data_IF_759526312126
#
_entry.id   IF_759526312126
#
_cell.length_a   1.000
_cell.length_b   1.000
_cell.length_c   1.000
_cell.angle_alpha   90.00
_cell.angle_beta   90.00
_cell.angle_gamma   90.00
#
_symmetry.space_group_name_H-M   'P 1'
#
loop_
_entity.id
_entity.type
_entity.pdbx_description
1 polymer ?
#
# COMPACT_ATOMS: atom_id res chain seq x y z
N UNK A 1 -66.58 -40.85 -12.03
CA UNK A 1 -65.68 -40.37 -11.57
C UNK A 1 -64.39 -41.13 -10.13
N UNK A 2 -64.10 -41.96 -10.16
CA UNK A 2 -62.82 -42.57 -8.98
C UNK A 2 -61.74 -41.93 -8.94
N UNK A 3 -62.13 -41.46 -7.41
CA UNK A 3 -60.73 -40.36 -6.93
C UNK A 3 -59.22 -41.19 -7.33
N UNK A 4 -58.25 -40.35 -7.58
CA UNK A 4 -57.09 -40.83 -7.96
C UNK A 4 -56.55 -41.71 -6.40
N UNK A 5 -55.86 -42.90 -7.10
CA UNK A 5 -55.16 -43.67 -6.08
C UNK A 5 -54.41 -43.23 -4.79
N UNK A 6 -55.07 -43.40 -3.76
CA UNK A 6 -54.32 -42.54 -1.86
C UNK A 6 -55.34 -41.64 -1.41
N UNK A 7 -56.08 -41.36 -2.21
CA UNK A 7 -57.08 -40.57 -1.40
C UNK A 7 -58.32 -41.13 -0.85
N UNK A 8 -58.06 -41.66 0.85
CA UNK A 8 -59.33 -41.55 1.13
C UNK A 8 -59.64 -40.56 1.98
N UNK A 9 -60.98 -40.80 1.52
CA UNK A 9 -61.65 -39.08 2.25
C UNK A 9 -62.30 -39.33 3.81
N UNK A 10 -62.18 -40.50 4.38
CA UNK A 10 -61.90 -40.56 5.79
C UNK A 10 -60.83 -40.33 6.51
N UNK A 11 -59.44 -40.41 6.02
CA UNK A 11 -58.55 -40.05 6.04
C UNK A 11 -57.94 -38.84 5.54
N UNK A 12 -58.14 -37.50 5.74
CA UNK A 12 -57.06 -36.87 5.05
C UNK A 12 -56.26 -37.07 5.54
N UNK A 13 -54.94 -36.20 4.52
CA UNK A 13 -53.58 -36.88 5.08
C UNK A 13 -53.21 -35.85 6.08
N UNK A 14 -52.40 -36.33 6.94
CA UNK A 14 -52.43 -35.59 8.18
C UNK A 14 -51.59 -34.28 8.23
N UNK A 15 -51.47 -33.04 8.72
CA UNK A 15 -50.60 -31.79 8.94
C UNK A 15 -49.17 -32.60 8.60
N UNK A 16 -48.36 -32.18 7.78
CA UNK A 16 -46.72 -32.28 7.91
C UNK A 16 -46.64 -31.54 9.58
N UNK A 17 -45.77 -33.29 9.40
CA UNK A 17 -44.65 -33.22 11.14
C UNK A 17 -44.62 -31.63 10.90
N UNK A 18 -44.72 -30.97 12.17
CA UNK A 18 -44.28 -29.54 11.93
C UNK A 18 -42.58 -29.29 12.02
N UNK A 19 -42.03 -29.27 10.76
CA UNK A 19 -40.15 -29.08 10.90
C UNK A 19 -40.04 -27.92 11.92
N UNK A 20 -39.07 -28.78 12.53
CA UNK A 20 -38.26 -27.80 13.75
C UNK A 20 -37.27 -26.65 12.70
N UNK A 21 -37.94 -25.45 13.45
CA UNK A 21 -37.80 -24.56 13.07
C UNK A 21 -36.25 -24.68 12.83
N UNK A 22 -35.24 -24.09 11.53
CA UNK A 22 -34.44 -24.22 11.33
C UNK A 22 -33.14 -23.05 12.77
N UNK A 23 -32.16 -23.53 12.74
CA UNK A 23 -31.62 -22.66 13.61
C UNK A 23 -31.69 -21.31 13.47
N UNK A 24 -32.00 -20.42 14.17
CA UNK A 24 -31.91 -19.19 14.27
C UNK A 24 -31.23 -18.30 13.70
N UNK A 25 -30.21 -18.24 12.87
CA UNK A 25 -29.07 -17.89 12.45
C UNK A 25 -29.43 -16.30 12.81
N UNK A 26 -29.03 -16.28 14.85
CA UNK A 26 -28.34 -14.92 14.83
C UNK A 26 -27.45 -14.05 14.08
N UNK A 27 -28.49 -12.99 13.52
CA UNK A 27 -27.20 -11.94 12.49
C UNK A 27 -26.54 -11.06 13.33
N UNK A 28 -25.63 -10.15 12.91
CA UNK A 28 -24.65 -9.94 13.55
C UNK A 28 -24.95 -9.23 14.69
N UNK A 29 -24.05 -8.89 15.52
CA UNK A 29 -24.96 -8.01 17.00
C UNK A 29 -25.17 -6.55 16.06
N UNK A 30 -26.06 -6.12 16.36
CA UNK A 30 -26.90 -4.81 16.38
C UNK A 30 -26.54 -3.64 16.85
N UNK A 31 -26.15 -3.84 18.17
CA UNK A 31 -26.47 -3.04 19.59
C UNK A 31 -24.89 -3.17 20.39
N UNK A 32 -24.50 -1.88 20.59
CA UNK A 32 -23.41 -1.85 21.24
C UNK A 32 -23.35 -2.06 22.64
N UNK A 33 -23.04 -3.26 23.15
CA UNK A 33 -23.04 -4.10 24.54
C UNK A 33 -21.36 -3.35 25.13
N UNK A 34 -21.43 -3.55 26.23
CA UNK A 34 -20.05 -3.40 26.82
C UNK A 34 -19.44 -5.00 26.53
N UNK A 35 -19.74 -5.76 26.53
CA UNK A 35 -18.30 -6.96 26.09
C UNK A 35 -18.30 -6.69 24.75
N UNK A 36 -19.08 -5.87 23.60
CA UNK A 36 -18.58 -5.80 22.75
C UNK A 36 -18.21 -4.95 22.09
N UNK A 37 -18.47 -3.65 23.04
CA UNK A 37 -17.03 -2.25 23.24
C UNK A 37 -15.72 -3.37 23.24
N UNK A 38 -15.69 -4.02 24.59
CA UNK A 38 -14.31 -4.20 25.44
C UNK A 38 -13.10 -5.53 24.45
N UNK A 39 -13.99 -6.28 23.48
CA UNK A 39 -13.83 -7.31 22.51
C UNK A 39 -13.04 -6.14 20.96
N UNK A 40 -14.05 -5.37 20.68
CA UNK A 40 -13.35 -5.06 19.34
C UNK A 40 -12.13 -4.21 20.37
N UNK A 41 -12.08 -3.19 21.45
CA UNK A 41 -11.23 -2.58 21.66
C UNK A 41 -9.93 -3.08 22.16
N UNK A 42 -9.78 -4.10 22.48
CA UNK A 42 -9.13 -5.26 23.05
C UNK A 42 -7.83 -5.33 21.29
N UNK A 43 -8.69 -5.73 20.53
CA UNK A 43 -8.10 -6.50 19.16
C UNK A 43 -7.71 -5.55 18.23
N UNK A 44 -8.15 -3.62 18.66
CA UNK A 44 -7.57 -2.66 17.86
C UNK A 44 -6.52 -2.37 18.45
N UNK A 45 -5.99 -2.82 19.97
CA UNK A 45 -4.79 -2.52 20.71
C UNK A 45 -3.90 -3.42 20.49
N UNK A 46 -4.27 -4.75 20.02
CA UNK A 46 -3.77 -5.20 19.40
C UNK A 46 -2.83 -5.21 17.36
N UNK A 47 -3.12 -4.15 17.27
CA UNK A 47 -3.30 -3.74 15.66
C UNK A 47 -4.17 -4.45 14.79
N UNK A 48 -5.14 -5.10 15.22
CA UNK A 48 -6.09 -5.58 14.14
C UNK A 48 -6.75 -4.52 13.57
N UNK A 49 -7.18 -4.61 12.17
CA UNK A 49 -8.41 -3.65 11.59
C UNK A 49 -9.66 -3.01 11.46
N UNK A 50 -10.06 -2.00 11.74
CA UNK A 50 -11.49 -2.45 12.26
C UNK A 50 -12.31 -3.32 11.58
N UNK A 51 -12.33 -3.83 10.60
CA UNK A 51 -12.96 -5.02 9.39
C UNK A 51 -12.81 -5.88 10.72
N UNK A 52 -11.58 -6.52 11.01
CA UNK A 52 -11.25 -7.62 11.76
C UNK A 52 -11.73 -7.55 12.70
N UNK A 53 -11.46 -7.02 13.99
CA UNK A 53 -11.96 -6.81 15.14
C UNK A 53 -13.68 -6.66 14.84
N UNK A 54 -14.50 -6.19 14.04
CA UNK A 54 -15.59 -6.16 14.19
C UNK A 54 -15.70 -7.64 13.68
N UNK A 55 -14.99 -8.47 12.79
CA UNK A 55 -15.39 -9.60 12.83
C UNK A 55 -15.54 -10.72 13.72
N UNK A 56 -14.59 -10.43 14.73
CA UNK A 56 -13.89 -11.35 15.45
C UNK A 56 -15.07 -11.19 17.05
N UNK A 57 -15.32 -10.32 16.92
CA UNK A 57 -16.50 -9.23 17.87
C UNK A 57 -17.91 -10.09 17.57
N UNK A 58 -18.45 -10.25 16.14
CA UNK A 58 -19.49 -11.08 15.91
C UNK A 58 -20.37 -10.10 15.61
N UNK A 59 -19.42 -8.82 14.73
CA UNK A 59 -20.17 -7.77 14.37
C UNK A 59 -19.85 -7.28 13.03
N UNK A 60 -20.30 -5.85 12.09
CA UNK A 60 -19.81 -6.08 10.82
C UNK A 60 -18.85 -4.70 10.84
N UNK A 61 -18.09 -4.78 10.27
CA UNK A 61 -17.48 -3.35 9.66
C UNK A 61 -18.59 -1.65 10.02
N UNK A 62 -19.31 -2.50 8.78
CA UNK A 62 -20.43 -0.62 8.73
C UNK A 62 -21.00 -0.57 9.70
N UNK A 63 -21.83 -1.89 10.93
CA UNK A 63 -21.91 -1.04 12.45
C UNK A 63 -20.92 -0.35 13.57
N UNK A 64 -19.42 -1.07 13.20
CA UNK A 64 -18.79 -0.81 13.82
C UNK A 64 -18.68 1.26 13.59
N UNK A 65 -18.27 1.60 12.40
CA UNK A 65 -18.53 2.89 11.46
C UNK A 65 -19.59 3.41 12.00
N UNK A 66 -20.53 3.08 12.46
CA UNK A 66 -21.71 3.91 12.42
C UNK A 66 -21.77 4.16 13.67
N UNK A 67 -21.38 2.99 14.82
CA UNK A 67 -21.47 3.88 16.32
C UNK A 67 -20.33 4.48 16.85
N UNK A 68 -18.76 4.72 15.81
CA UNK A 68 -18.39 5.45 15.87
C UNK A 68 -18.63 6.61 15.24
N UNK A 69 -19.26 7.34 14.09
CA UNK A 69 -20.11 8.21 13.70
C UNK A 69 -20.96 9.02 14.99
N UNK A 70 -21.96 8.55 15.26
CA UNK A 70 -22.99 8.08 16.42
C UNK A 70 -22.45 8.85 17.77
N UNK A 71 -20.78 8.33 18.17
CA UNK A 71 -19.96 8.58 18.89
C UNK A 71 -20.08 10.08 18.61
N UNK A 72 -18.72 10.37 17.17
CA UNK A 72 -18.61 11.88 17.11
C UNK A 72 -19.40 12.87 17.15
N UNK A 73 -20.71 12.32 16.21
CA UNK A 73 -21.92 13.68 16.55
C UNK A 73 -22.51 13.83 18.46
N UNK A 74 -22.41 12.73 18.98
CA UNK A 74 -22.79 13.10 20.64
C UNK A 74 -21.74 13.94 21.19
N UNK A 75 -20.04 13.11 20.86
CA UNK A 75 -19.04 14.67 21.58
C UNK A 75 -19.39 15.74 21.09
N UNK A 76 -19.49 16.24 19.21
CA UNK A 76 -19.66 17.83 19.08
C UNK A 76 -20.93 18.41 19.61
N UNK A 77 -21.93 17.62 19.71
CA UNK A 77 -23.33 18.23 20.53
C UNK A 77 -23.09 18.04 22.16
N UNK A 78 -21.98 17.96 22.64
CA UNK A 78 -21.61 18.11 23.98
C UNK A 78 -22.72 16.85 24.80
N UNK A 79 -22.79 15.74 24.44
CA UNK A 79 -23.78 14.71 24.88
C UNK A 79 -22.81 13.38 25.38
N UNK A 80 -22.59 13.33 26.46
CA UNK A 80 -22.08 11.53 26.91
C UNK A 80 -23.16 10.73 26.87
N UNK A 81 -22.33 9.57 25.42
CA UNK A 81 -23.80 8.44 25.55
C UNK A 81 -21.86 7.28 25.67
N UNK A 82 -22.47 5.87 25.90
CA UNK A 82 -21.59 4.79 25.73
C UNK A 82 -20.99 4.86 23.97
N UNK A 83 -21.48 5.88 23.13
CA UNK A 83 -20.84 5.78 21.70
C UNK A 83 -19.49 6.96 22.05
N UNK A 84 -19.83 7.79 22.88
CA UNK A 84 -19.16 8.38 22.79
C UNK A 84 -17.91 8.11 23.68
N UNK A 85 -17.80 6.88 24.76
CA UNK A 85 -17.06 6.20 25.30
C UNK A 85 -16.11 5.46 24.41
N UNK A 86 -17.07 5.04 23.36
CA UNK A 86 -16.07 4.38 22.63
C UNK A 86 -15.39 4.16 21.49
N UNK A 87 -15.86 5.95 21.12
CA UNK A 87 -14.97 6.65 20.30
C UNK A 87 -13.54 6.66 21.01
N UNK A 88 -13.80 7.52 22.28
CA UNK A 88 -12.56 7.31 23.17
C UNK A 88 -11.88 6.15 23.73
N UNK A 89 -12.39 5.27 23.95
CA UNK A 89 -11.18 3.85 23.68
C UNK A 89 -11.05 3.45 22.71
N UNK A 90 -11.44 3.61 21.94
CA UNK A 90 -10.85 3.16 20.33
C UNK A 90 -9.81 3.78 20.26
N UNK A 91 -9.66 5.60 20.08
CA UNK A 91 -8.60 6.07 20.36
C UNK A 91 -7.44 5.78 20.59
N UNK A 92 -7.80 5.85 21.98
CA UNK A 92 -6.71 5.33 22.92
C UNK A 92 -6.26 4.21 22.75
N UNK A 93 -7.02 2.93 22.05
CA UNK A 93 -6.46 1.55 21.43
C UNK A 93 -5.06 1.81 20.28
N UNK A 94 -5.75 2.86 19.84
CA UNK A 94 -5.10 2.88 18.52
C UNK A 94 -3.73 3.68 18.40
N UNK A 95 -3.72 4.68 19.88
CA UNK A 95 -2.27 5.57 20.11
C UNK A 95 -1.88 4.51 20.72
N UNK A 96 -1.97 3.39 21.72
CA UNK A 96 -1.86 2.49 22.46
C UNK A 96 -0.60 1.48 21.38
N UNK A 97 -1.31 1.33 20.43
CA UNK A 97 -0.63 0.11 18.98
C UNK A 97 0.34 0.92 18.74
N UNK A 98 0.25 2.36 18.28
CA UNK A 98 1.10 3.21 17.94
C UNK A 98 2.28 3.42 18.26
N UNK A 99 2.23 3.12 19.59
CA UNK A 99 3.29 3.52 21.09
C UNK A 99 4.02 2.06 20.91
N UNK A 100 3.25 1.15 21.24
CA UNK A 100 3.82 -0.35 20.43
C UNK A 100 5.19 -0.20 19.31
N UNK A 101 4.75 0.24 17.95
CA UNK A 101 5.25 0.26 17.03
C UNK A 101 6.66 1.17 17.24
N UNK A 102 6.43 2.69 18.07
CA UNK A 102 7.55 3.39 18.33
C UNK A 102 8.88 2.56 19.18
N UNK A 103 7.88 2.05 20.11
CA UNK A 103 9.05 1.27 21.24
C UNK A 103 9.91 -0.10 20.16
N UNK A 104 8.88 -0.80 19.57
CA UNK A 104 9.46 -1.75 18.35
C UNK A 104 10.63 -1.23 17.79
N UNK A 105 10.49 0.04 16.97
CA UNK A 105 11.52 0.90 16.41
C UNK A 105 13.42 1.22 17.41
N UNK A 106 12.52 1.51 18.33
CA UNK A 106 13.47 1.78 19.36
C UNK A 106 14.51 1.03 19.61
N UNK A 107 14.05 0.05 19.76
CA UNK A 107 14.54 -1.32 20.41
C UNK A 107 15.55 -1.98 19.21
N UNK A 108 15.26 -1.96 18.09
CA UNK A 108 15.71 -2.00 16.74
C UNK A 108 16.55 -1.10 16.28
N UNK A 109 16.51 0.24 16.89
CA UNK A 109 17.75 1.17 17.04
C UNK A 109 18.76 0.27 18.11
N UNK A 110 18.56 -0.19 19.06
CA UNK A 110 19.64 -0.25 20.07
C UNK A 110 20.02 -1.70 19.85
N UNK A 111 19.56 -2.74 19.11
CA UNK A 111 19.41 -3.82 19.10
C UNK A 111 19.72 -4.04 17.68
N UNK A 112 21.10 -4.37 16.69
CA UNK A 112 20.93 -4.39 15.43
C UNK A 112 20.14 -5.87 15.02
N UNK A 113 20.25 -7.09 15.71
CA UNK A 113 19.94 -8.18 15.56
C UNK A 113 17.95 -8.11 15.08
N UNK A 114 17.37 -6.92 15.94
CA UNK A 114 16.04 -6.93 15.68
C UNK A 114 15.94 -5.56 14.06
N UNK A 115 14.67 -6.76 13.26
CA UNK A 115 14.75 -5.72 12.11
C UNK A 115 13.14 -4.53 12.15
N UNK A 116 13.82 -3.65 12.71
CA UNK A 116 12.93 -2.49 12.81
C UNK A 116 12.03 -1.89 11.94
N UNK A 117 12.23 -2.52 10.27
CA UNK A 117 11.70 -1.82 8.94
C UNK A 117 10.36 -2.32 8.65
N UNK A 118 9.42 -2.91 9.52
CA UNK A 118 8.20 -3.06 9.46
C UNK A 118 7.35 -2.19 10.09
N UNK A 119 7.93 -1.90 11.58
CA UNK A 119 7.16 -0.85 12.42
C UNK A 119 7.33 0.11 11.97
N UNK A 120 8.51 0.36 11.20
CA UNK A 120 8.85 1.76 10.62
C UNK A 120 7.72 2.21 9.39
N UNK A 121 7.38 1.30 8.38
CA UNK A 121 6.88 0.87 7.22
C UNK A 121 5.34 1.52 7.71
N UNK A 122 4.81 0.70 9.21
CA UNK A 122 3.33 0.70 9.87
C UNK A 122 3.02 2.45 10.18
N UNK A 123 4.21 2.67 10.90
CA UNK A 123 3.96 3.91 11.24
C UNK A 123 3.89 5.59 10.14
N UNK A 124 4.78 4.56 8.91
CA UNK A 124 4.63 6.22 7.95
C UNK A 124 3.15 5.82 7.41
N UNK A 125 2.93 4.48 6.98
CA UNK A 125 1.67 4.08 7.02
C UNK A 125 0.05 5.23 7.53
N UNK A 126 0.55 4.74 8.90
CA UNK A 126 -0.96 5.00 9.85
C UNK A 126 -0.66 6.66 10.02
N UNK A 127 0.55 6.97 10.24
CA UNK A 127 0.54 8.73 10.95
C UNK A 127 1.50 8.92 10.12
N UNK A 128 1.37 9.36 8.70
CA UNK A 128 2.39 9.80 7.72
C UNK A 128 3.07 11.66 8.23
N UNK A 129 1.75 12.36 8.62
CA UNK A 129 1.95 13.39 8.97
C UNK A 129 3.26 13.70 10.69
N UNK A 130 3.10 12.51 11.26
CA UNK A 130 3.89 12.71 12.22
C UNK A 130 5.00 11.95 11.97
N UNK A 131 5.42 10.64 10.76
CA UNK A 131 6.09 10.14 10.67
C UNK A 131 7.11 10.02 9.36
N UNK A 132 6.90 11.03 8.45
CA UNK A 132 7.14 11.05 7.21
C UNK A 132 7.96 12.59 7.19
N UNK A 133 8.98 12.13 6.10
CA UNK A 133 9.47 13.73 6.27
C UNK A 133 8.80 13.89 4.92
N UNK A 134 8.31 15.32 5.18
CA UNK A 134 7.77 16.08 4.01
C UNK A 134 8.39 16.11 2.82
N UNK A 135 8.22 15.41 1.25
CA UNK A 135 9.09 15.20 0.29
C UNK A 135 9.08 16.84 -0.28
N UNK A 136 10.53 17.63 -0.28
CA UNK A 136 10.23 18.50 -0.94
C UNK A 136 10.00 18.37 -2.29
N UNK A 137 9.09 19.25 -2.81
CA UNK A 137 8.66 19.21 -4.20
C UNK A 137 10.12 19.58 -4.71
N UNK A 138 10.20 18.59 -6.18
CA UNK A 138 11.24 18.59 -6.78
C UNK A 138 11.23 20.37 -7.43
N UNK A 139 12.18 20.72 -7.28
CA UNK A 139 12.41 22.22 -7.53
C UNK A 139 11.50 22.63 -9.18
N UNK A 140 10.53 22.92 -9.14
CA UNK A 140 10.16 22.71 -10.56
C UNK A 140 10.87 22.93 -11.97
N UNK A 141 10.77 21.27 -12.32
CA UNK A 141 11.57 21.26 -13.39
C UNK A 141 11.10 22.19 -14.59
N UNK A 142 12.05 22.91 -15.30
CA UNK A 142 10.95 24.52 -15.93
C UNK A 142 10.37 23.54 -17.15
N UNK A 143 9.05 25.05 -17.04
CA UNK A 143 7.84 24.75 -18.06
C UNK A 143 7.65 23.24 -18.32
N UNK A 144 7.18 22.28 -18.37
CA UNK A 144 6.67 21.42 -18.19
C UNK A 144 6.85 20.07 -19.17
N UNK A 145 8.18 20.06 -19.77
CA UNK A 145 8.87 19.20 -20.34
C UNK A 145 10.10 18.59 -19.74
N UNK A 146 10.05 17.18 -19.80
CA UNK A 146 11.21 16.74 -18.76
C UNK A 146 12.68 17.04 -18.88
N UNK A 147 13.71 16.71 -18.49
CA UNK A 147 15.09 17.46 -18.08
C UNK A 147 15.62 16.96 -19.25
N UNK A 148 16.38 18.04 -19.30
CA UNK A 148 17.67 18.25 -20.28
C UNK A 148 17.36 17.94 -21.96
N UNK A 149 16.67 18.70 -22.31
CA UNK A 149 16.84 18.49 -23.87
C UNK A 149 17.32 20.41 -23.75
N UNK A 150 18.28 20.83 -23.90
CA UNK A 150 18.62 22.33 -24.13
C UNK A 150 17.94 22.51 -25.87
N UNK A 151 17.58 23.53 -25.09
CA UNK A 151 16.82 24.07 -26.63
C UNK A 151 18.24 25.02 -27.36
N UNK A 152 18.69 24.13 -28.41
CA UNK A 152 19.80 24.23 -29.25
C UNK A 152 19.51 25.43 -30.20
N UNK A 153 19.81 26.66 -30.46
CA UNK A 153 19.07 27.34 -31.24
C UNK A 153 19.47 27.00 -32.74
N UNK A 154 18.74 27.12 -33.62
CA UNK A 154 19.26 26.34 -35.08
C UNK A 154 20.66 26.54 -35.36
N UNK A 155 21.21 28.26 -34.69
CA UNK A 155 22.29 28.55 -35.31
C UNK A 155 23.77 27.66 -34.34
N UNK A 156 23.22 27.46 -33.37
CA UNK A 156 24.09 26.21 -32.40
C UNK A 156 24.22 24.77 -33.16
N UNK A 157 22.90 24.52 -33.43
CA UNK A 157 22.89 23.22 -34.35
C UNK A 157 23.29 22.94 -35.33
N UNK A 158 23.39 24.50 -36.51
CA UNK A 158 24.25 24.37 -37.63
C UNK A 158 26.00 24.12 -37.23
N UNK A 159 26.25 25.11 -36.51
CA UNK A 159 28.25 25.10 -36.02
C UNK A 159 28.40 24.09 -35.60
N UNK A 160 27.64 23.42 -34.75
CA UNK A 160 27.74 21.75 -34.38
C UNK A 160 27.97 20.67 -35.37
N UNK A 161 27.30 21.30 -36.54
CA UNK A 161 26.76 19.94 -37.64
C UNK A 161 28.17 20.41 -38.34
N UNK A 162 28.71 21.73 -38.99
CA UNK A 162 29.81 21.59 -39.55
C UNK A 162 31.10 21.62 -38.72
N UNK A 163 31.13 21.57 -37.31
CA UNK A 163 32.52 20.88 -37.38
C UNK A 163 32.60 19.72 -37.32
N UNK A 164 31.49 18.65 -37.17
CA UNK A 164 31.53 17.60 -37.13
C UNK A 164 31.64 17.01 -38.82
N UNK A 165 31.36 17.70 -39.75
CA UNK A 165 31.42 17.73 -41.45
C UNK A 165 32.88 17.60 -41.50
N UNK A 166 33.67 18.78 -40.95
CA UNK A 166 35.05 19.12 -41.00
C UNK A 166 35.62 18.11 -40.67
N UNK A 167 35.75 17.51 -38.98
CA UNK A 167 36.44 16.33 -38.54
C UNK A 167 36.40 14.95 -39.71
N UNK A 168 35.13 14.58 -39.83
CA UNK A 168 34.83 13.51 -40.64
C UNK A 168 35.27 13.60 -42.49
N UNK A 169 35.40 14.68 -42.62
CA UNK A 169 36.41 15.00 -44.18
C UNK A 169 37.49 14.21 -43.97
N UNK A 170 37.95 15.32 -43.04
CA UNK A 170 39.47 15.22 -42.62
C UNK A 170 40.10 13.93 -41.64
N UNK A 171 39.10 12.89 -41.65
CA UNK A 171 39.56 11.91 -40.82
C UNK A 171 39.23 10.65 -42.45
N UNK A 172 38.48 11.05 -43.10
CA UNK A 172 38.06 10.54 -44.35
C UNK A 172 39.12 10.68 -45.21
N UNK A 173 39.56 11.92 -45.46
CA UNK A 173 41.15 12.36 -46.50
C UNK A 173 42.32 11.83 -45.95
N UNK A 174 42.15 11.51 -44.35
CA UNK A 174 43.53 10.79 -43.90
C UNK A 174 43.08 9.13 -44.03
N UNK A 175 42.52 8.42 -44.08
CA UNK A 175 42.19 7.10 -44.10
C UNK A 175 42.28 7.05 -45.93
N UNK A 176 42.14 7.77 -46.95
CA UNK A 176 42.50 7.86 -48.32
C UNK A 176 43.72 7.89 -48.84
N UNK A 177 44.66 8.34 -47.96
CA UNK A 177 46.22 8.66 -47.87
C UNK A 177 46.69 6.98 -48.58
N UNK A 178 47.20 7.15 -49.72
CA UNK A 178 47.50 5.94 -50.24
C UNK A 178 48.63 5.32 -48.81
N UNK A 179 48.62 3.75 -48.72
CA UNK A 179 49.27 2.94 -48.13
C UNK A 179 50.75 2.51 -48.95
N UNK A 180 51.96 3.29 -49.36
CA UNK A 180 52.82 3.39 -50.25
C UNK A 180 53.30 4.05 -49.29
N UNK A 181 54.28 2.75 -48.70
CA UNK A 181 55.76 2.39 -47.66
C UNK A 181 56.39 1.78 -47.65
N UNK A 182 57.34 1.22 -47.87
CA UNK A 182 57.33 -0.54 -47.81
C UNK A 182 58.05 -0.69 -46.44
N UNK A 183 57.74 -1.54 -45.76
CA UNK A 183 58.25 -2.40 -44.24
C UNK A 183 59.88 -2.42 -44.96
N UNK A 184 60.80 -2.13 -44.39
CA UNK A 184 62.09 -2.12 -44.47
C UNK A 184 62.59 -3.36 -43.32
N UNK A 185 63.28 -4.64 -43.31
CA UNK A 185 63.41 -5.64 -42.71
C UNK A 185 64.60 -5.07 -41.89
N UNK A 186 64.78 -5.36 -40.56
CA UNK A 186 65.32 -5.79 -39.74
C UNK A 186 66.40 -6.37 -40.16
N UNK A 187 68.02 -6.20 -39.78
CA UNK A 187 68.83 -7.10 -40.24
C UNK A 187 69.34 -8.49 -39.11
N UNK A 188 69.35 -9.02 -40.24
CA UNK A 188 69.56 -11.01 -39.34
C UNK A 188 71.25 -10.20 -38.69
N UNK A 189 71.26 -10.85 -37.40
CA UNK A 189 72.60 -11.10 -36.80
C UNK A 189 72.92 -12.95 -36.83
N UNK A 190 73.86 -12.63 -38.02
CA UNK A 190 74.51 -14.33 -38.61
C UNK A 190 75.78 -13.99 -38.07
N UNK A 191 76.21 -14.96 -36.80
CA UNK A 191 77.69 -14.51 -36.88
C UNK A 191 78.85 -15.22 -37.38
N UNK A 192 80.23 -14.91 -37.04
CA UNK A 192 81.45 -15.33 -37.34
C UNK A 192 82.94 -14.19 -36.80
N UNK A 193 83.86 -14.22 -36.30
CA UNK A 193 84.73 -15.47 -35.95
C UNK A 193 85.51 -14.95 -35.22
#
# INVERSE_FOLDING_TARGET
>A
MSPPRGYDPKRPPGKPAGGKRAPKYSGPASTLTYKLQTAIVAELRQGSTKRMAAALAGTTEARLQNWLRRGREAIEAGKRSRYTEFVVEVERAQAEFQKGLVKDVNEAIRDKTMDGRGARWFLGVLAPKDFTVPREAAAPAGNGHGPLFEVITPDEARAKLDDKLATFIAQHLKAQAPKDAPTESAPEDAGGD
#
